data_IF_666474877655
#
_entry.id   IF_666474877655
#
_cell.length_a   1.000
_cell.length_b   1.000
_cell.length_c   1.000
_cell.angle_alpha   90.00
_cell.angle_beta   90.00
_cell.angle_gamma   90.00
#
_symmetry.space_group_name_H-M   'P 1'
#
loop_
_entity.id
_entity.type
_entity.pdbx_description
1 polymer ?
#
# COMPACT_ATOMS: atom_id res chain seq x y z
N UNK A 1 -23.98 31.27 44.49
CA UNK A 1 -23.69 29.61 44.83
C UNK A 1 -24.17 29.38 46.21
N UNK A 2 -25.16 29.04 46.55
CA UNK A 2 -25.71 29.30 48.26
C UNK A 2 -25.82 27.72 48.63
N UNK A 3 -25.14 27.11 48.12
CA UNK A 3 -25.68 25.50 49.09
C UNK A 3 -24.50 24.77 47.65
N UNK A 4 -25.24 23.04 48.64
CA UNK A 4 -24.82 21.88 47.68
C UNK A 4 -26.37 20.70 47.29
N UNK A 5 -26.62 20.97 46.52
CA UNK A 5 -28.03 20.30 45.46
C UNK A 5 -27.36 18.80 45.64
N UNK A 6 -26.54 18.45 45.33
CA UNK A 6 -26.26 16.78 45.25
C UNK A 6 -24.73 16.39 45.71
N UNK A 7 -24.49 15.21 46.09
CA UNK A 7 -23.48 14.53 46.08
C UNK A 7 -23.41 13.40 45.03
N UNK A 8 -22.69 13.28 44.49
CA UNK A 8 -22.81 11.77 43.25
C UNK A 8 -21.42 10.96 43.64
N UNK A 9 -21.92 9.82 43.70
CA UNK A 9 -20.48 8.72 43.42
C UNK A 9 -20.71 8.04 42.58
N UNK A 10 -19.97 7.71 41.86
CA UNK A 10 -19.45 7.21 40.59
C UNK A 10 -18.16 6.63 40.35
N UNK A 11 -17.83 5.31 39.86
CA UNK A 11 -16.99 4.68 39.44
C UNK A 11 -16.09 3.93 40.92
N UNK A 12 -15.45 2.89 40.40
CA UNK A 12 -14.48 2.13 41.32
C UNK A 12 -14.88 1.43 42.60
N UNK A 13 -14.30 2.45 43.82
CA UNK A 13 -14.38 2.36 45.03
C UNK A 13 -15.64 2.92 45.26
N UNK A 14 -16.06 4.64 44.96
CA UNK A 14 -17.30 5.19 45.32
C UNK A 14 -18.86 4.40 45.33
N UNK A 15 -18.69 3.54 44.31
CA UNK A 15 -19.66 2.72 44.13
C UNK A 15 -19.70 1.30 44.61
N UNK A 16 -18.42 0.72 44.71
CA UNK A 16 -18.47 -0.49 45.70
C UNK A 16 -18.73 -0.24 47.19
N UNK A 17 -17.71 1.11 47.83
CA UNK A 17 -17.57 0.76 49.26
C UNK A 17 -18.99 1.62 49.42
N UNK A 18 -19.58 0.81 50.48
CA UNK A 18 -20.35 1.71 51.29
C UNK A 18 -19.79 2.26 52.36
N UNK A 19 -18.60 1.99 53.67
CA UNK A 19 -17.88 2.18 54.10
C UNK A 19 -17.02 3.82 53.29
N UNK A 20 -16.75 3.42 52.64
CA UNK A 20 -16.28 4.50 51.60
C UNK A 20 -17.03 5.53 51.45
N UNK A 21 -18.53 6.06 51.25
CA UNK A 21 -19.34 6.82 51.40
C UNK A 21 -19.72 7.30 52.33
N UNK A 22 -20.08 6.35 53.77
CA UNK A 22 -20.26 7.04 54.63
C UNK A 22 -19.02 7.66 55.26
N UNK A 23 -17.67 7.21 54.95
CA UNK A 23 -16.51 8.52 55.89
C UNK A 23 -16.54 9.78 54.62
N UNK A 24 -16.57 9.74 53.48
CA UNK A 24 -16.53 10.77 52.58
C UNK A 24 -17.84 11.62 53.39
N UNK A 25 -19.12 11.15 53.00
CA UNK A 25 -19.99 12.26 53.66
C UNK A 25 -19.86 12.73 55.87
N UNK A 26 -19.37 11.64 56.21
CA UNK A 26 -18.83 12.21 57.57
C UNK A 26 -18.12 13.55 57.74
N UNK A 27 -18.48 14.03 58.39
CA UNK A 27 -18.27 16.06 58.21
C UNK A 27 -18.96 16.70 57.41
N UNK A 28 -19.88 15.61 56.01
CA UNK A 28 -20.69 16.69 55.61
C UNK A 28 -22.34 17.63 55.37
N UNK A 29 -22.45 16.51 56.69
CA UNK A 29 -23.22 17.30 58.05
C UNK A 29 -23.75 18.76 58.17
N UNK A 30 -22.73 19.36 57.79
CA UNK A 30 -22.63 21.17 57.85
C UNK A 30 -23.72 21.49 56.57
N UNK A 31 -23.79 21.06 55.75
CA UNK A 31 -24.17 21.03 54.38
C UNK A 31 -25.24 20.47 54.16
N UNK A 32 -25.75 19.98 55.22
CA UNK A 32 -27.32 19.37 55.20
C UNK A 32 -27.40 17.83 54.65
N UNK A 33 -26.46 17.49 54.66
CA UNK A 33 -26.46 15.78 54.06
C UNK A 33 -26.73 15.00 55.03
N UNK A 34 -27.86 14.09 54.97
CA UNK A 34 -27.67 13.08 55.66
C UNK A 34 -28.22 11.61 54.60
N UNK A 35 -27.44 10.79 55.33
CA UNK A 35 -27.24 9.35 54.99
C UNK A 35 -27.89 8.70 55.32
N UNK A 36 -29.06 7.87 54.48
CA UNK A 36 -29.58 5.99 54.71
C UNK A 36 -28.43 5.19 54.66
N UNK A 37 -28.27 4.38 56.61
CA UNK A 37 -26.77 3.61 56.23
C UNK A 37 -27.67 2.31 55.67
N UNK A 38 -28.89 1.75 55.46
CA UNK A 38 -29.55 0.50 54.57
C UNK A 38 -29.90 0.84 53.70
N UNK A 39 -30.12 2.05 52.91
CA UNK A 39 -29.85 2.62 50.98
C UNK A 39 -28.11 1.92 50.64
N UNK A 40 -27.40 2.67 51.80
CA UNK A 40 -26.22 2.79 51.38
C UNK A 40 -25.78 1.37 51.32
N UNK A 41 -25.57 0.53 52.12
CA UNK A 41 -25.43 -1.15 52.47
C UNK A 41 -25.70 -1.87 51.34
N UNK A 42 -27.02 -1.74 51.05
CA UNK A 42 -27.54 -2.66 50.30
C UNK A 42 -27.60 -2.29 48.45
N UNK A 43 -27.22 -1.24 48.43
CA UNK A 43 -27.28 -0.38 47.08
C UNK A 43 -25.96 -1.21 46.18
N UNK A 44 -24.96 -2.20 47.15
CA UNK A 44 -23.90 -2.56 45.92
C UNK A 44 -24.46 -4.36 45.94
N UNK A 45 -25.00 -4.68 46.58
CA UNK A 45 -26.06 -6.06 45.98
C UNK A 45 -27.62 -5.27 45.01
N UNK A 46 -28.04 -4.63 45.22
CA UNK A 46 -29.37 -4.11 44.63
C UNK A 46 -29.60 -4.91 43.27
N UNK A 47 -28.41 -4.42 42.34
CA UNK A 47 -28.04 -4.08 40.53
C UNK A 47 -28.57 -3.19 39.83
N UNK A 48 -29.23 -2.20 40.71
CA UNK A 48 -29.75 -0.79 40.35
C UNK A 48 -28.34 0.11 39.60
N UNK A 49 -28.95 0.75 38.62
CA UNK A 49 -27.89 1.50 38.26
C UNK A 49 -27.85 3.05 38.18
N UNK A 50 -28.80 3.35 39.05
CA UNK A 50 -28.54 5.03 40.13
C UNK A 50 -29.70 4.38 41.20
N UNK A 51 -28.91 4.66 42.27
CA UNK A 51 -29.49 5.13 43.56
C UNK A 51 -29.76 6.12 44.56
N UNK A 52 -30.58 6.52 45.20
CA UNK A 52 -30.84 7.64 46.18
C UNK A 52 -30.41 6.50 47.80
N UNK A 53 -29.69 7.82 48.21
CA UNK A 53 -28.74 6.80 49.42
C UNK A 53 -29.34 8.16 50.43
N UNK A 54 -29.31 8.74 50.26
CA UNK A 54 -29.74 10.38 51.50
C UNK A 54 -31.44 9.56 52.43
N UNK A 55 -31.54 9.76 53.73
CA UNK A 55 -32.57 10.09 54.45
C UNK A 55 -33.75 10.74 54.12
N UNK A 56 -35.30 10.69 54.52
CA UNK A 56 -35.82 11.64 53.69
C UNK A 56 -35.86 13.00 53.71
N UNK A 57 -35.08 13.21 54.91
CA UNK A 57 -35.13 14.75 55.50
C UNK A 57 -33.47 15.27 55.23
N UNK A 58 -32.89 14.69 54.39
CA UNK A 58 -31.57 15.32 53.90
C UNK A 58 -31.77 16.34 53.11
N UNK A 59 -31.29 17.96 53.48
CA UNK A 59 -31.57 18.71 52.33
C UNK A 59 -30.58 19.00 50.90
N UNK A 60 -29.71 17.86 51.08
CA UNK A 60 -28.55 17.55 50.00
C UNK A 60 -29.09 16.37 49.36
N UNK A 61 -28.91 15.75 48.11
CA UNK A 61 -29.43 14.24 47.69
C UNK A 61 -27.69 13.64 47.31
N UNK A 62 -27.95 12.28 47.47
CA UNK A 62 -27.04 11.43 48.00
C UNK A 62 -27.25 10.15 46.82
N UNK A 63 -26.00 10.62 45.50
CA UNK A 63 -26.43 9.51 44.36
C UNK A 63 -25.32 8.78 44.54
N UNK A 64 -25.80 7.73 44.46
CA UNK A 64 -24.97 5.93 43.62
C UNK A 64 -24.94 5.89 42.44
N UNK A 65 -23.95 6.18 41.66
CA UNK A 65 -24.35 5.61 39.67
C UNK A 65 -23.67 4.70 39.46
N UNK A 66 -24.09 3.49 39.07
CA UNK A 66 -23.02 2.21 39.00
C UNK A 66 -22.54 3.11 37.03
N UNK A 67 -20.85 3.05 36.97
CA UNK A 67 -20.67 3.06 35.95
C UNK A 67 -20.21 1.76 34.97
N UNK A 68 -20.70 1.88 34.17
CA UNK A 68 -20.90 0.98 33.06
C UNK A 68 -19.38 0.78 32.26
N UNK A 69 -18.52 1.03 33.07
CA UNK A 69 -16.81 1.30 31.77
C UNK A 69 -16.81 0.39 31.16
N UNK A 70 -16.29 -0.99 31.82
CA UNK A 70 -16.25 -2.14 30.57
C UNK A 70 -16.89 -2.41 29.63
N UNK A 71 -18.71 -1.39 29.58
CA UNK A 71 -19.52 -1.57 28.67
C UNK A 71 -19.05 -0.80 27.97
N UNK A 72 -18.68 0.74 27.98
CA UNK A 72 -18.66 1.20 27.17
C UNK A 72 -17.18 1.15 26.42
N UNK A 73 -15.98 0.56 27.32
CA UNK A 73 -14.85 -0.18 26.52
C UNK A 73 -15.17 -1.45 26.08
N UNK A 74 -15.86 -2.20 25.77
CA UNK A 74 -16.58 -3.03 24.74
C UNK A 74 -17.15 -2.89 23.51
N UNK A 75 -17.83 -1.63 23.52
CA UNK A 75 -18.63 -1.01 22.67
C UNK A 75 -17.81 -0.43 21.49
N UNK A 76 -16.97 0.10 22.75
CA UNK A 76 -16.14 1.17 21.68
C UNK A 76 -14.87 0.38 20.65
N UNK A 77 -14.59 -0.59 21.76
CA UNK A 77 -13.64 -1.61 20.76
C UNK A 77 -14.38 -2.42 19.73
N UNK A 78 -15.49 -2.79 20.15
CA UNK A 78 -16.63 -3.84 19.25
C UNK A 78 -16.66 -2.32 17.84
N UNK A 79 -16.92 -1.03 18.24
CA UNK A 79 -17.33 -0.58 17.36
C UNK A 79 -16.00 -0.14 15.89
N UNK A 80 -14.67 0.15 16.79
CA UNK A 80 -13.23 0.01 16.32
C UNK A 80 -13.13 -1.20 15.29
N UNK A 81 -13.19 -2.44 15.91
CA UNK A 81 -13.14 -3.45 15.40
C UNK A 81 -14.00 -3.75 13.84
N UNK A 82 -15.32 -3.07 14.36
CA UNK A 82 -16.19 -3.09 12.83
C UNK A 82 -15.93 -2.19 11.78
N UNK A 83 -15.46 -1.26 12.23
CA UNK A 83 -14.67 -0.01 11.25
C UNK A 83 -13.24 -0.80 10.62
N UNK A 84 -12.47 -1.60 11.16
CA UNK A 84 -11.63 -1.91 10.63
C UNK A 84 -11.88 -3.56 9.74
N UNK A 85 -13.17 -4.42 9.67
CA UNK A 85 -13.40 -5.11 9.52
C UNK A 85 -14.53 -4.46 8.10
N UNK A 86 -14.54 -3.26 8.03
CA UNK A 86 -15.10 -2.75 6.94
C UNK A 86 -14.37 -2.23 6.10
N UNK A 87 -13.15 -2.06 6.40
CA UNK A 87 -11.84 -1.02 5.54
C UNK A 87 -11.45 -1.49 3.90
N UNK A 88 -11.84 -3.23 4.13
CA UNK A 88 -11.68 -3.31 2.53
C UNK A 88 -12.53 -4.35 2.34
N UNK A 89 -13.66 -4.80 1.65
CA UNK A 89 -14.04 -5.77 0.93
C UNK A 89 -12.62 -6.26 0.20
N UNK A 90 -12.06 -7.68 0.75
CA UNK A 90 -11.01 -8.18 -0.13
C UNK A 90 -11.54 -8.05 -1.57
N UNK A 91 -11.25 -7.69 -2.24
CA UNK A 91 -11.77 -8.19 -3.91
C UNK A 91 -10.59 -8.57 -4.26
N UNK A 92 -10.51 -9.82 -4.29
CA UNK A 92 -9.45 -10.87 -4.82
C UNK A 92 -9.62 -10.76 -6.80
N UNK A 93 -8.80 -9.61 -7.15
CA UNK A 93 -8.82 -9.44 -8.79
C UNK A 93 -7.82 -9.93 -8.78
N UNK A 94 -7.79 -10.92 -10.17
CA UNK A 94 -6.40 -11.16 -10.88
C UNK A 94 -6.42 -10.15 -12.04
N UNK A 95 -5.12 -10.09 -11.98
CA UNK A 95 -4.76 -9.03 -13.20
C UNK A 95 -3.02 -9.89 -13.48
N UNK A 96 -2.74 -9.82 -14.82
CA UNK A 96 -1.42 -10.58 -15.23
C UNK A 96 -0.65 -9.98 -14.78
N UNK A 97 0.69 -10.75 -14.49
CA UNK A 97 1.95 -9.58 -14.11
C UNK A 97 2.93 -9.77 -15.33
N UNK A 98 3.44 -8.59 -15.97
CA UNK A 98 4.24 -9.06 -17.30
C UNK A 98 5.95 -8.76 -16.38
N UNK A 99 6.77 -9.92 -16.74
CA UNK A 99 7.91 -9.97 -16.58
C UNK A 99 9.05 -9.11 -17.65
N UNK A 100 9.34 -8.19 -16.92
CA UNK A 100 9.84 -7.45 -18.32
C UNK A 100 11.40 -7.76 -18.13
N UNK A 101 12.04 -8.42 -19.46
CA UNK A 101 13.89 -8.54 -19.76
C UNK A 101 14.36 -7.39 -19.62
N UNK A 102 15.82 -7.32 -19.62
CA UNK A 102 16.27 -5.89 -20.28
C UNK A 102 15.89 -5.92 -22.12
N UNK A 103 15.37 -4.29 -22.84
CA UNK A 103 15.26 -4.14 -23.61
C UNK A 103 15.66 -2.92 -24.06
N UNK A 104 15.66 -2.61 -25.08
CA UNK A 104 15.76 -1.19 -25.96
C UNK A 104 14.24 -0.40 -26.57
N UNK A 105 14.19 0.84 -26.15
CA UNK A 105 13.64 1.46 -27.70
C UNK A 105 14.40 2.19 -28.50
N UNK A 106 14.26 2.37 -29.64
CA UNK A 106 15.13 3.26 -30.11
C UNK A 106 14.45 4.13 -31.15
N UNK A 107 15.21 5.32 -31.55
CA UNK A 107 14.63 6.22 -32.91
C UNK A 107 15.33 5.52 -33.62
N UNK A 108 14.03 6.42 -34.91
CA UNK A 108 14.41 5.63 -36.26
C UNK A 108 16.67 6.33 -36.94
N UNK A 109 16.59 6.55 -36.53
CA UNK A 109 17.76 7.40 -36.40
C UNK A 109 19.04 7.07 -36.15
N UNK A 110 18.88 6.20 -34.75
CA UNK A 110 19.90 5.03 -34.05
C UNK A 110 19.41 3.63 -34.03
N UNK A 111 18.05 3.18 -34.94
CA UNK A 111 17.73 1.90 -35.72
C UNK A 111 18.92 2.05 -37.19
N UNK A 112 18.75 3.18 -37.65
CA UNK A 112 19.78 3.06 -38.89
C UNK A 112 20.98 3.21 -38.32
N UNK A 113 21.89 3.86 -37.33
CA UNK A 113 23.20 3.95 -36.55
C UNK A 113 23.59 2.35 -36.94
N UNK A 114 22.41 1.74 -36.23
CA UNK A 114 22.99 0.52 -35.32
C UNK A 114 22.53 -0.29 -36.66
N UNK A 115 22.11 -0.50 -37.64
CA UNK A 115 21.62 -1.72 -38.40
C UNK A 115 21.72 -1.48 -39.58
N UNK A 116 21.77 -0.03 -40.06
CA UNK A 116 22.27 0.33 -41.60
C UNK A 116 21.32 1.28 -42.22
N UNK A 117 21.68 2.34 -43.26
CA UNK A 117 20.97 3.39 -43.73
C UNK A 117 19.43 3.02 -43.99
N UNK A 118 18.25 3.43 -43.55
CA UNK A 118 16.83 3.07 -44.12
C UNK A 118 16.52 2.02 -43.39
N UNK A 119 17.05 1.22 -42.42
CA UNK A 119 17.15 -0.16 -41.67
C UNK A 119 15.62 0.22 -40.88
N UNK A 120 14.14 -0.38 -41.14
CA UNK A 120 13.22 -0.47 -40.64
C UNK A 120 12.81 -2.00 -39.43
N UNK A 121 12.50 -1.40 -38.16
CA UNK A 121 12.20 -2.57 -37.33
C UNK A 121 11.49 -3.88 -38.22
N UNK A 122 11.97 -5.23 -37.75
CA UNK A 122 10.64 -6.15 -38.38
C UNK A 122 10.47 -6.99 -37.25
N UNK A 123 9.15 -6.88 -37.23
CA UNK A 123 8.57 -7.70 -36.12
C UNK A 123 8.66 -9.28 -36.13
N UNK A 124 8.88 -9.40 -34.98
CA UNK A 124 9.13 -10.67 -34.47
C UNK A 124 8.03 -11.27 -34.08
N UNK A 125 7.42 -10.05 -32.78
CA UNK A 125 5.93 -10.81 -32.10
C UNK A 125 5.40 -10.01 -31.64
N UNK A 126 3.83 -9.75 -31.29
CA UNK A 126 3.57 -8.52 -30.32
C UNK A 126 3.37 -8.88 -29.28
N UNK A 127 3.32 -7.59 -28.48
CA UNK A 127 3.90 -7.63 -27.17
C UNK A 127 1.94 -7.69 -26.62
N UNK A 128 1.52 -7.65 -25.34
CA UNK A 128 0.34 -7.65 -24.46
C UNK A 128 0.05 -6.35 -24.71
N UNK A 129 0.84 -5.56 -24.71
CA UNK A 129 0.22 -4.13 -24.71
C UNK A 129 0.06 -3.42 -26.40
N UNK A 130 -1.18 -3.32 -26.76
CA UNK A 130 -1.69 -2.85 -27.89
C UNK A 130 -0.86 -1.83 -28.76
N UNK A 131 -0.55 -2.30 -29.78
CA UNK A 131 0.41 -1.85 -30.94
C UNK A 131 2.27 -1.92 -30.61
N UNK A 132 2.71 -2.64 -29.65
CA UNK A 132 3.97 -2.48 -29.27
C UNK A 132 4.29 -4.04 -29.87
N UNK A 133 5.86 -4.44 -30.18
CA UNK A 133 5.96 -5.86 -30.38
C UNK A 133 7.54 -5.99 -29.73
N UNK A 134 7.81 -6.37 -30.03
CA UNK A 134 9.17 -7.32 -29.95
C UNK A 134 9.53 -7.09 -31.42
N UNK A 135 11.10 -6.36 -31.75
CA UNK A 135 11.71 -6.62 -33.29
C UNK A 135 12.66 -7.83 -33.00
N UNK A 136 13.12 -8.58 -34.45
CA UNK A 136 14.12 -9.80 -34.51
C UNK A 136 15.02 -9.14 -34.19
N UNK A 137 15.19 -7.52 -34.48
CA UNK A 137 16.51 -6.71 -33.77
C UNK A 137 17.16 -7.17 -32.41
N UNK A 138 18.60 -7.26 -32.61
CA UNK A 138 18.95 -7.25 -30.59
C UNK A 138 19.91 -6.26 -31.24
N UNK A 139 20.45 -5.41 -29.86
CA UNK A 139 21.40 -4.83 -29.52
C UNK A 139 22.81 -5.15 -28.46
N UNK A 140 23.83 -5.33 -28.33
CA UNK A 140 24.85 -4.99 -26.90
C UNK A 140 24.21 -3.63 -26.67
N UNK A 141 24.23 -3.97 -25.25
CA UNK A 141 24.47 -2.42 -24.08
C UNK A 141 25.25 -2.38 -23.30
N UNK A 142 26.50 -1.44 -23.32
CA UNK A 142 27.84 -1.20 -23.03
C UNK A 142 27.88 -0.33 -22.24
N UNK A 143 28.73 -0.91 -20.75
CA UNK A 143 28.41 0.49 -19.56
C UNK A 143 30.32 0.44 -19.72
N UNK A 144 30.55 0.96 -18.19
CA UNK A 144 32.03 1.19 -18.00
C UNK A 144 32.94 0.08 -18.08
N UNK A 145 31.76 -0.86 -17.07
CA UNK A 145 32.88 -2.42 -16.85
C UNK A 145 31.88 -3.47 -16.93
N UNK A 146 30.98 -3.45 -17.58
CA UNK A 146 30.64 -4.68 -18.67
C UNK A 146 29.59 -4.49 -19.66
N UNK A 147 28.74 -5.46 -20.11
CA UNK A 147 28.07 -5.50 -21.56
C UNK A 147 26.99 -6.59 -20.90
N UNK A 148 25.69 -6.17 -21.58
CA UNK A 148 24.83 -6.98 -21.96
C UNK A 148 24.76 -7.36 -23.51
N UNK A 149 24.57 -8.58 -23.67
CA UNK A 149 24.62 -9.09 -25.31
C UNK A 149 23.01 -9.71 -25.39
N UNK A 150 22.41 -9.34 -26.64
CA UNK A 150 21.45 -10.02 -27.03
C UNK A 150 19.87 -8.97 -26.19
N UNK A 151 20.30 -7.50 -26.42
CA UNK A 151 19.15 -6.90 -25.47
C UNK A 151 18.08 -6.84 -26.55
N UNK A 152 17.15 -7.02 -26.50
CA UNK A 152 15.75 -7.23 -27.54
C UNK A 152 15.47 -5.61 -27.69
N UNK A 153 15.13 -5.46 -29.13
CA UNK A 153 15.10 -3.82 -29.18
C UNK A 153 13.22 -4.25 -29.10
N UNK A 154 12.42 -3.55 -28.74
CA UNK A 154 10.52 -2.76 -28.70
C UNK A 154 10.64 -1.96 -29.76
N UNK A 155 9.63 -2.32 -30.44
CA UNK A 155 9.14 -1.41 -31.64
C UNK A 155 7.74 -0.81 -31.04
N UNK A 156 6.91 0.13 -31.40
CA UNK A 156 7.61 0.84 -32.87
C UNK A 156 9.04 1.52 -32.25
N UNK A 157 9.59 2.34 -32.72
CA UNK A 157 10.41 3.46 -32.90
C UNK A 157 9.52 4.85 -32.40
N UNK A 158 10.60 5.41 -31.37
CA UNK A 158 10.23 6.52 -30.26
C UNK A 158 11.04 7.41 -30.66
N UNK A 159 10.43 8.88 -30.07
CA UNK A 159 11.24 9.98 -30.40
C UNK A 159 12.68 10.15 -29.43
N UNK A 160 13.43 9.35 -28.56
CA UNK A 160 13.82 9.04 -27.25
C UNK A 160 14.43 7.69 -27.43
N UNK A 161 15.66 7.22 -27.35
CA UNK A 161 16.76 6.21 -27.11
C UNK A 161 15.59 5.87 -25.48
N UNK A 162 15.63 4.57 -25.11
CA UNK A 162 15.70 4.25 -23.65
C UNK A 162 15.86 2.84 -23.61
N UNK A 163 16.64 2.67 -23.02
CA UNK A 163 17.45 0.91 -21.81
C UNK A 163 16.93 0.94 -20.73
N UNK A 164 15.82 -0.19 -20.88
CA UNK A 164 15.61 -0.30 -19.60
C UNK A 164 16.32 -2.01 -19.18
N UNK A 165 16.99 -1.83 -17.94
CA UNK A 165 17.40 -2.77 -17.63
C UNK A 165 17.02 -3.17 -15.38
N UNK A 166 17.20 -4.10 -15.28
CA UNK A 166 16.95 -4.47 -14.09
C UNK A 166 18.60 -3.61 -12.93
N UNK A 167 18.43 -3.51 -11.72
CA UNK A 167 19.42 -3.34 -10.86
C UNK A 167 20.20 -3.98 -10.67
N UNK A 168 20.59 -5.23 -10.56
CA UNK A 168 21.20 -6.39 -10.91
C UNK A 168 22.09 -6.26 -12.77
N UNK A 169 21.33 -5.83 -13.37
CA UNK A 169 22.17 -5.49 -14.69
C UNK A 169 22.81 -4.55 -14.85
N UNK A 170 22.62 -3.02 -14.11
CA UNK A 170 23.25 -1.42 -14.32
C UNK A 170 24.54 -1.64 -13.36
N UNK A 171 24.28 -2.54 -12.42
CA UNK A 171 25.34 -2.92 -11.52
C UNK A 171 26.52 -3.49 -12.14
N UNK A 172 26.78 -4.99 -13.19
CA UNK A 172 26.91 -5.30 -14.17
C UNK A 172 27.51 -4.31 -15.05
N UNK A 173 26.82 -3.60 -16.20
CA UNK A 173 27.09 -2.75 -16.84
C UNK A 173 28.18 -1.82 -15.93
N UNK A 174 28.20 -1.25 -14.98
CA UNK A 174 29.15 -0.65 -13.99
C UNK A 174 28.47 0.98 -13.67
N UNK A 175 27.06 1.38 -13.98
CA UNK A 175 26.36 2.46 -14.37
C UNK A 175 25.63 2.00 -13.09
N UNK A 176 25.78 3.50 -12.37
CA UNK A 176 24.46 4.08 -11.60
C UNK A 176 23.16 4.58 -12.13
N UNK A 177 22.38 3.58 -12.89
CA UNK A 177 20.78 3.88 -13.67
C UNK A 177 19.97 4.85 -12.57
N UNK A 178 19.39 5.61 -12.86
CA UNK A 178 17.74 6.15 -11.76
C UNK A 178 16.92 5.25 -12.17
N UNK A 179 16.18 5.10 -11.21
CA UNK A 179 14.43 4.05 -10.75
C UNK A 179 13.75 5.52 -11.87
N UNK A 180 13.08 5.01 -12.74
CA UNK A 180 12.11 5.67 -13.57
C UNK A 180 11.05 5.01 -13.97
N UNK A 181 10.05 5.49 -14.57
CA UNK A 181 8.73 5.09 -15.17
C UNK A 181 9.27 5.24 -16.75
N UNK A 182 8.70 4.27 -17.34
CA UNK A 182 9.22 4.18 -19.00
C UNK A 182 8.55 5.58 -19.91
N UNK A 183 9.47 6.27 -20.45
CA UNK A 183 8.81 7.68 -20.94
C UNK A 183 9.58 9.25 -20.23
N UNK A 184 10.08 8.79 -18.82
CA UNK A 184 10.74 9.81 -17.83
C UNK A 184 12.35 9.40 -18.39
N UNK A 185 12.98 10.04 -18.98
CA UNK A 185 14.27 10.06 -19.12
C UNK A 185 14.99 10.97 -18.73
N UNK A 186 14.98 12.28 -17.46
CA UNK A 186 15.25 13.43 -17.30
C UNK A 186 16.79 12.62 -16.59
N UNK A 187 17.97 12.85 -16.75
CA UNK A 187 19.23 12.88 -15.70
C UNK A 187 19.08 11.03 -16.11
N UNK A 188 18.87 10.68 -17.05
CA UNK A 188 18.96 9.29 -17.65
C UNK A 188 20.38 9.02 -17.37
N UNK A 189 20.82 7.35 -16.86
CA UNK A 189 22.17 7.37 -17.51
C UNK A 189 22.71 7.18 -19.32
N UNK A 190 24.25 7.48 -18.95
CA UNK A 190 24.49 7.18 -20.92
C UNK A 190 25.57 5.80 -20.82
N UNK A 191 24.65 4.82 -22.00
CA UNK A 191 25.42 3.82 -22.53
C UNK A 191 26.16 3.40 -24.01
N UNK A 192 26.71 3.10 -24.41
CA UNK A 192 26.84 2.60 -26.00
C UNK A 192 26.49 1.47 -26.16
N UNK A 193 25.42 1.97 -27.42
CA UNK A 193 24.44 0.41 -28.05
C UNK A 193 25.78 0.17 -28.82
N UNK A 194 25.56 -0.81 -28.85
CA UNK A 194 26.46 -1.92 -30.40
C UNK A 194 25.53 -2.54 -31.12
N UNK A 195 25.31 -1.97 -32.71
CA UNK A 195 24.29 -3.49 -33.86
C UNK A 195 25.47 -3.95 -34.48
N UNK A 196 24.92 -4.55 -35.41
CA UNK A 196 25.24 -4.93 -36.80
C UNK A 196 26.43 -4.40 -37.60
N UNK A 197 25.71 -2.88 -37.58
CA UNK A 197 26.02 -1.86 -38.92
C UNK A 197 27.17 -0.90 -37.74
N UNK A 198 26.75 -0.88 -36.40
CA UNK A 198 27.80 0.50 -36.17
C UNK A 198 27.05 0.35 -34.54
N UNK A 199 27.88 1.69 -34.00
CA UNK A 199 27.72 1.46 -32.44
C UNK A 199 27.01 3.21 -32.35
N UNK A 200 26.59 3.29 -30.88
CA UNK A 200 26.09 4.66 -31.01
C UNK A 200 26.03 4.86 -28.70
N UNK A 201 26.40 5.78 -28.56
CA UNK A 201 26.55 6.45 -27.69
C UNK A 201 25.18 7.52 -27.32
N UNK A 202 24.49 7.01 -25.99
CA UNK A 202 23.14 7.48 -26.27
C UNK A 202 22.47 7.67 -24.55
N UNK A 203 22.32 8.56 -23.86
CA UNK A 203 21.65 8.30 -22.96
C UNK A 203 20.13 7.87 -22.73
N UNK A 204 19.25 7.56 -21.63
CA UNK A 204 18.31 6.39 -21.68
C UNK A 204 18.25 5.59 -20.62
N UNK A 205 19.14 5.14 -20.34
CA UNK A 205 19.57 4.00 -19.26
C UNK A 205 19.28 4.16 -18.52
N UNK A 206 17.68 3.38 -17.77
CA UNK A 206 17.23 3.69 -16.59
C UNK A 206 16.61 2.41 -15.92
N UNK A 207 16.75 2.01 -14.63
CA UNK A 207 16.58 0.98 -14.00
C UNK A 207 14.64 1.13 -13.88
N UNK A 208 14.06 -0.23 -14.92
CA UNK A 208 12.53 -0.11 -14.48
C UNK A 208 11.82 0.28 -13.22
N UNK A 209 11.12 1.29 -12.92
CA UNK A 209 9.78 1.56 -12.11
C UNK A 209 8.42 0.74 -12.24
N UNK A 210 8.53 -0.24 -11.54
CA UNK A 210 7.40 -1.48 -11.55
C UNK A 210 5.78 -0.56 -11.60
N UNK A 211 4.95 -0.98 -12.52
CA UNK A 211 3.74 0.24 -12.75
C UNK A 211 2.43 -1.16 -13.03
N UNK A 212 1.39 -0.23 -12.52
CA UNK A 212 0.30 -0.57 -13.33
C UNK A 212 -0.05 -0.36 -14.83
N UNK A 213 -0.22 -0.96 -15.31
CA UNK A 213 -1.45 -0.83 -16.73
C UNK A 213 -2.56 -0.66 -16.56
N UNK A 214 -3.08 0.04 -16.73
CA UNK A 214 -5.21 -0.10 -16.30
C UNK A 214 -5.75 0.79 -17.38
N UNK A 215 -7.02 0.71 -18.07
CA UNK A 215 -7.73 1.84 -18.10
C UNK A 215 -8.55 2.36 -17.31
N UNK A 216 -9.38 3.51 -17.52
CA UNK A 216 -10.34 4.57 -16.57
C UNK A 216 -11.26 4.21 -15.99
N UNK A 217 -11.66 3.08 -16.92
CA UNK A 217 -12.95 1.49 -16.51
C UNK A 217 -12.39 0.65 -14.88
N UNK A 218 -11.10 0.22 -15.50
CA UNK A 218 -10.24 0.00 -14.86
C UNK A 218 -10.20 0.56 -12.89
N UNK A 219 -9.58 1.38 -13.32
CA UNK A 219 -9.82 2.17 -12.33
C UNK A 219 -10.60 3.06 -11.58
N UNK A 220 -11.52 2.72 -11.89
CA UNK A 220 -13.14 2.93 -11.58
C UNK A 220 -13.09 1.97 -10.29
N UNK A 221 -13.20 0.56 -10.84
CA UNK A 221 -13.59 -0.75 -10.80
C UNK A 221 -12.73 -0.99 -9.42
N UNK A 222 -11.37 -0.91 -9.36
CA UNK A 222 -10.35 -0.84 -8.41
C UNK A 222 -10.40 0.08 -7.46
N UNK A 223 -11.45 1.27 -7.49
CA UNK A 223 -11.34 2.67 -6.57
C UNK A 223 -10.33 3.47 -6.33
N UNK A 224 -9.33 3.61 -7.47
CA UNK A 224 -8.22 3.87 -7.31
C UNK A 224 -7.57 5.12 -8.12
N UNK A 225 -8.99 5.69 -8.76
CA UNK A 225 -8.93 6.99 -9.76
C UNK A 225 -8.23 8.17 -9.59
N UNK A 226 -7.96 8.30 -8.24
CA UNK A 226 -7.76 9.46 -7.56
C UNK A 226 -6.26 9.04 -6.84
N UNK A 227 -5.55 8.36 -7.35
CA UNK A 227 -4.19 7.46 -6.47
C UNK A 227 -3.27 7.77 -7.79
N UNK A 228 -2.12 8.31 -7.13
CA UNK A 228 -0.70 8.27 -7.90
C UNK A 228 -0.13 6.59 -8.51
N UNK A 229 -0.28 5.61 -6.81
CA UNK A 229 0.64 4.66 -6.40
C UNK A 229 -0.16 3.68 -5.66
N UNK A 230 -0.38 2.43 -5.83
CA UNK A 230 -0.99 1.54 -4.86
C UNK A 230 -0.01 0.78 -4.29
N UNK A 231 -0.30 -0.27 -3.78
CA UNK A 231 0.37 -1.44 -3.27
C UNK A 231 -0.90 -2.65 -4.17
N UNK A 232 0.22 -3.60 -4.26
CA UNK A 232 0.06 -5.33 -5.14
C UNK A 232 0.41 -6.15 -3.67
N UNK A 233 -0.49 -6.94 -3.59
CA UNK A 233 0.15 -8.01 -2.94
C UNK A 233 -0.13 -9.42 -3.77
N UNK A 234 0.83 -10.06 -3.71
CA UNK A 234 0.84 -11.38 -4.88
C UNK A 234 1.17 -12.54 -3.99
N UNK A 235 0.20 -13.59 -4.50
CA UNK A 235 0.02 -14.75 -3.41
C UNK A 235 1.01 -15.73 -4.51
N UNK A 236 2.07 -16.13 -4.07
CA UNK A 236 3.16 -16.89 -4.73
C UNK A 236 3.88 -17.56 -3.55
N UNK A 237 4.88 -18.79 -4.05
CA UNK A 237 5.32 -19.35 -2.50
C UNK A 237 6.47 -18.39 -1.78
N UNK A 238 6.86 -17.29 -2.77
CA UNK A 238 7.81 -16.05 -2.02
C UNK A 238 6.25 -14.92 -1.16
N UNK A 239 5.08 -15.57 -1.27
CA UNK A 239 4.36 -14.03 -1.04
C UNK A 239 4.90 -12.90 -0.47
N UNK A 240 4.53 -11.83 -1.61
CA UNK A 240 5.28 -10.65 -1.41
C UNK A 240 4.15 -9.32 -1.56
N UNK A 241 4.47 -8.12 -1.05
CA UNK A 241 3.83 -6.95 -1.07
C UNK A 241 4.90 -6.07 -1.73
N UNK A 242 4.41 -5.35 -2.87
CA UNK A 242 4.76 -4.72 -3.92
C UNK A 242 4.13 -3.21 -3.45
N UNK A 243 5.13 -2.54 -2.71
CA UNK A 243 4.54 -1.00 -2.10
C UNK A 243 4.90 -0.05 -3.31
N UNK A 244 3.88 1.28 -3.43
CA UNK A 244 4.68 2.34 -4.61
C UNK A 244 4.65 1.58 -6.29
N UNK A 245 3.51 0.70 -6.40
CA UNK A 245 3.25 0.52 -7.80
C UNK A 245 2.52 1.62 -8.56
N UNK A 246 3.19 2.23 -9.16
CA UNK A 246 2.73 3.59 -9.73
C UNK A 246 1.60 3.23 -11.40
N UNK A 247 0.73 4.32 -11.26
CA UNK A 247 -0.75 3.62 -11.90
C UNK A 247 -0.56 4.66 -13.35
N UNK A 248 -0.51 3.37 -14.22
CA UNK A 248 -0.47 3.99 -15.77
C UNK A 248 -1.92 3.95 -16.46
N UNK A 249 -2.60 5.43 -16.59
CA UNK A 249 -4.61 4.84 -16.88
C UNK A 249 -4.08 5.59 -18.11
N UNK A 250 -4.67 4.90 -19.52
CA UNK A 250 -4.64 5.05 -20.79
C UNK A 250 -5.69 3.83 -21.13
N UNK A 251 -6.79 5.07 -21.31
CA UNK A 251 -8.09 4.12 -22.41
C UNK A 251 -7.44 2.92 -23.60
N UNK A 252 -6.37 2.82 -23.98
CA UNK A 252 -6.04 1.95 -24.49
C UNK A 252 -5.02 0.73 -24.40
N UNK A 253 -4.59 0.78 -23.13
CA UNK A 253 -3.81 -0.09 -22.32
C UNK A 253 -4.61 -1.48 -21.98
N UNK A 254 -3.89 -2.64 -21.97
CA UNK A 254 -4.71 -3.51 -21.24
C UNK A 254 -3.81 -3.88 -20.00
N UNK A 255 -5.13 -4.08 -18.69
CA UNK A 255 -4.80 -4.29 -17.67
C UNK A 255 -3.43 -5.16 -17.01
N UNK A 256 -2.47 -5.03 -16.46
CA UNK A 256 -1.14 -5.71 -16.69
C UNK A 256 -0.01 -5.01 -15.45
N UNK A 257 0.34 -6.07 -14.72
CA UNK A 257 1.11 -5.26 -14.03
C UNK A 257 3.07 -5.59 -13.90
N UNK A 258 3.74 -4.40 -14.68
CA UNK A 258 5.29 -5.01 -15.10
C UNK A 258 5.81 -4.77 -14.14
N UNK A 259 6.86 -5.90 -14.05
CA UNK A 259 7.74 -6.12 -12.94
C UNK A 259 9.27 -6.28 -13.83
N UNK A 260 10.14 -6.04 -13.23
CA UNK A 260 11.24 -6.62 -14.03
C UNK A 260 11.69 -7.71 -13.41
N UNK A 261 13.09 -8.41 -13.84
CA UNK A 261 13.40 -9.79 -13.50
C UNK A 261 14.20 -9.85 -12.10
N UNK A 262 14.23 -8.76 -11.10
CA UNK A 262 14.65 -8.82 -10.20
C UNK A 262 13.85 -8.60 -9.12
N UNK A 263 12.85 -7.64 -9.39
CA UNK A 263 11.48 -8.10 -8.69
C UNK A 263 10.57 -9.17 -8.96
N UNK A 264 10.78 -9.91 -9.93
CA UNK A 264 9.81 -11.21 -10.00
C UNK A 264 10.64 -12.10 -9.35
N UNK A 265 11.82 -12.41 -9.94
CA UNK A 265 12.66 -13.58 -8.72
C UNK A 265 12.68 -12.90 -7.41
N UNK A 266 12.68 -12.19 -6.73
CA UNK A 266 11.90 -11.48 -5.57
C UNK A 266 10.48 -11.72 -4.83
N UNK A 267 9.65 -12.22 -5.98
CA UNK A 267 8.44 -12.59 -5.54
C UNK A 267 8.75 -13.75 -5.66
N UNK A 268 8.98 -14.07 -6.24
CA UNK A 268 9.22 -16.03 -6.35
C UNK A 268 8.28 -16.37 -7.89
N UNK A 269 7.85 -15.36 -8.87
CA UNK A 269 7.20 -16.01 -9.71
C UNK A 269 8.59 -16.17 -10.57
N UNK A 270 7.76 -17.64 -11.66
CA UNK A 270 8.81 -18.07 -11.86
C UNK A 270 8.40 -17.98 -13.91
N UNK A 271 9.44 -17.31 -14.85
CA UNK A 271 10.01 -17.37 -16.20
C UNK A 271 10.64 -16.35 -16.41
N UNK A 272 11.43 -16.70 -16.91
CA UNK A 272 11.92 -15.76 -18.33
C UNK A 272 13.23 -16.92 -19.56
N UNK A 273 12.70 -16.74 -21.18
CA UNK A 273 13.69 -17.32 -22.27
C UNK A 273 12.67 -16.68 -23.15
N UNK A 274 13.36 -15.50 -24.15
CA UNK A 274 13.18 -15.04 -25.47
C UNK A 274 11.56 -14.98 -25.38
N UNK A 275 11.40 -13.78 -25.65
CA UNK A 275 9.58 -13.34 -25.41
C UNK A 275 8.83 -14.38 -25.72
N UNK A 276 7.64 -14.53 -24.92
CA UNK A 276 6.71 -13.91 -25.06
C UNK A 276 5.87 -14.75 -23.26
N UNK A 277 5.10 -13.78 -22.62
CA UNK A 277 4.58 -13.55 -20.95
C UNK A 277 3.80 -14.94 -21.40
N UNK A 278 3.98 -15.68 -20.64
CA UNK A 278 3.16 -16.74 -19.69
C UNK A 278 2.13 -16.00 -19.03
N UNK A 279 0.87 -15.80 -19.28
CA UNK A 279 0.24 -15.54 -18.45
C UNK A 279 -0.03 -16.37 -17.02
N UNK A 280 1.04 -16.27 -16.27
CA UNK A 280 0.94 -17.29 -14.69
C UNK A 280 -0.74 -16.54 -14.35
N UNK A 281 -1.27 -17.34 -13.91
CA UNK A 281 -2.39 -16.87 -12.81
C UNK A 281 -1.77 -16.91 -11.73
N UNK A 282 -1.00 -15.25 -11.65
CA UNK A 282 -1.15 -14.84 -9.94
C UNK A 282 -2.46 -14.41 -9.95
N UNK A 283 -3.14 -14.19 -8.38
CA UNK A 283 -3.58 -13.51 -8.04
C UNK A 283 -2.93 -12.08 -7.17
N UNK A 284 -2.88 -11.00 -8.14
CA UNK A 284 -2.61 -9.73 -7.69
C UNK A 284 -4.15 -9.22 -6.70
N UNK A 285 -3.79 -8.87 -5.32
CA UNK A 285 -4.88 -8.12 -4.85
C UNK A 285 -4.10 -6.35 -4.55
N UNK A 286 -5.27 -5.78 -4.80
CA UNK A 286 -4.27 -4.45 -4.99
C UNK A 286 -5.20 -3.93 -3.43
N UNK A 287 -4.16 -3.48 -2.11
CA UNK A 287 -4.42 -3.17 -1.21
C UNK A 287 -4.13 -1.87 -0.96
N UNK A 288 -5.20 -1.28 -0.29
CA UNK A 288 -6.04 -0.03 0.30
C UNK A 288 -5.02 0.75 1.42
N UNK A 289 -5.38 1.88 1.51
CA UNK A 289 -4.17 2.81 2.49
C UNK A 289 -4.30 2.30 3.66
N UNK A 290 -5.59 1.81 4.12
CA UNK A 290 -5.55 1.47 5.12
C UNK A 290 -5.77 0.32 5.53
N UNK A 291 -4.93 -0.69 4.93
CA UNK A 291 -4.28 -2.33 5.25
C UNK A 291 -2.86 -1.54 5.55
N UNK A 292 -2.43 -0.53 5.48
CA UNK A 292 -1.10 -0.11 5.90
C UNK A 292 -0.37 0.05 7.63
N UNK A 293 -1.89 0.42 8.57
CA UNK A 293 -1.79 0.49 9.73
C UNK A 293 -1.10 -0.55 10.63
N UNK A 294 -1.42 -1.77 10.12
CA UNK A 294 -1.51 -3.02 10.96
C UNK A 294 -0.24 -3.90 11.28
N UNK A 295 1.14 -3.08 9.59
CA UNK A 295 2.04 -3.55 9.70
C UNK A 295 3.47 -2.33 10.03
N UNK A 296 2.67 -1.38 10.54
CA UNK A 296 4.07 -0.46 11.06
C UNK A 296 4.25 -0.27 12.21
N UNK A 297 3.98 -1.19 12.75
CA UNK A 297 4.58 -1.56 14.32
C UNK A 297 5.92 -2.17 14.45
N UNK A 298 6.82 -1.86 13.92
CA UNK A 298 7.97 -2.51 14.40
C UNK A 298 9.23 -1.63 13.54
N UNK A 299 8.70 -0.16 14.05
CA UNK A 299 10.12 0.97 14.04
C UNK A 299 10.14 1.58 15.77
N UNK A 300 10.16 0.68 17.03
CA UNK A 300 11.04 1.35 18.16
C UNK A 300 11.18 0.17 18.80
N UNK A 301 12.54 0.08 19.09
CA UNK A 301 13.28 -0.67 20.03
C UNK A 301 14.46 -0.57 19.94
#
# INVERSE_FOLDING_TARGET
MGGCDAVAFTGGAGENSAALRRRILEGLQFLGVRLDEDRNESFGASGAAVAELQAPRSQVAVLAVRSREQWVIARETAAVLRRAERAAARQDFSMPVAISAHHVHLTQAAVEALFGTGHALRVLQPLSQPGFFAAEETVSVIGERGRLERVRVVGPCRAANQIEVSRTEAIRLGIEAPLRLSGDLAGSAEVTLAGPAGALRTPGLIVARRHLHLTSADARRLGVQDRGEIEVALDTPRGTVLRHVALRVDDGAVLELHLDTDEANAAGLRGAGEGVLQSAACTARVCGQRDHENHASCETH
#
